data_IF_141676483463
#
_entry.id   IF_141676483463
#
_cell.length_a   1.000
_cell.length_b   1.000
_cell.length_c   1.000
_cell.angle_alpha   90.00
_cell.angle_beta   90.00
_cell.angle_gamma   90.00
#
_symmetry.space_group_name_H-M   'P 1'
#
loop_
_entity.id
_entity.type
_entity.pdbx_description
1 polymer ?
#
# COMPACT_ATOMS: atom_id res chain seq x y z
N UNK A 1 -0.77 -22.02 2.03
CA UNK A 1 -1.62 -21.09 1.32
C UNK A 1 -1.27 -20.86 0.02
N UNK A 2 -1.47 -20.93 -1.44
CA UNK A 2 -0.96 -20.36 -2.31
C UNK A 2 -0.44 -19.08 -2.26
N UNK A 3 -0.99 -18.09 -1.37
CA UNK A 3 -0.42 -16.76 -1.28
C UNK A 3 0.78 -17.06 -0.36
N UNK A 4 0.89 -17.70 0.78
CA UNK A 4 1.91 -17.86 1.79
C UNK A 4 3.48 -17.99 0.57
N UNK A 5 3.21 -18.61 -0.31
CA UNK A 5 4.34 -19.25 -1.03
C UNK A 5 4.64 -17.94 -1.79
N UNK A 6 3.55 -17.40 -2.55
CA UNK A 6 4.05 -15.91 -3.45
C UNK A 6 4.73 -14.67 -2.38
N UNK A 7 3.97 -14.52 -0.95
CA UNK A 7 4.29 -14.04 -0.41
C UNK A 7 5.94 -14.10 -0.19
N UNK A 8 6.64 -14.94 0.33
CA UNK A 8 7.82 -15.45 0.73
C UNK A 8 8.97 -15.52 -0.68
N UNK A 9 8.60 -16.35 -1.56
CA UNK A 9 9.38 -16.01 -2.84
C UNK A 9 9.69 -14.73 -3.38
N UNK A 10 8.62 -13.42 -3.07
CA UNK A 10 8.76 -12.05 -3.48
C UNK A 10 8.91 -11.21 -2.15
N UNK A 11 9.50 -11.72 -1.23
CA UNK A 11 9.70 -11.02 -0.23
C UNK A 11 10.91 -10.51 -0.41
N UNK A 12 10.77 -8.88 0.30
CA UNK A 12 11.60 -7.69 -0.19
C UNK A 12 11.54 -7.00 -1.69
N UNK A 13 10.66 -7.80 -2.47
CA UNK A 13 10.19 -7.13 -4.06
C UNK A 13 9.17 -6.66 -4.22
N UNK A 14 8.08 -7.07 -2.91
CA UNK A 14 6.59 -6.64 -2.85
C UNK A 14 6.84 -4.82 -3.14
N UNK A 15 6.25 -4.77 -4.16
CA UNK A 15 5.83 -2.90 -3.93
C UNK A 15 4.76 -2.44 -3.42
N UNK A 16 3.91 -3.26 -3.38
CA UNK A 16 2.52 -2.83 -3.10
C UNK A 16 1.49 -3.86 -3.15
N UNK A 17 0.92 -3.60 -2.21
CA UNK A 17 -0.98 -4.30 -2.23
C UNK A 17 -2.41 -3.36 -2.45
N UNK A 18 -2.59 -4.07 -3.43
CA UNK A 18 -3.83 -3.58 -3.34
C UNK A 18 -5.24 -4.60 -2.99
N UNK A 19 -6.22 -4.12 -1.93
CA UNK A 19 -7.20 -4.95 -2.01
C UNK A 19 -8.42 -4.16 -2.27
N UNK A 20 -9.68 -4.82 -2.90
CA UNK A 20 -10.65 -4.24 -3.59
C UNK A 20 -11.80 -5.06 -2.97
N UNK A 21 -12.92 -4.16 -2.27
CA UNK A 21 -14.10 -4.78 -2.03
C UNK A 21 -15.26 -3.92 -1.84
N UNK A 22 -16.39 -4.29 -2.51
CA UNK A 22 -17.58 -4.11 -2.87
C UNK A 22 -18.26 -3.55 -1.05
N UNK A 23 -17.80 -3.54 -0.21
CA UNK A 23 -18.41 -3.61 1.59
C UNK A 23 -17.04 -2.97 2.02
N UNK A 24 -17.93 -1.45 1.84
CA UNK A 24 -17.07 -0.55 1.77
C UNK A 24 -17.12 -0.18 3.50
N UNK A 25 -17.28 -1.02 4.25
CA UNK A 25 -17.37 -1.04 5.68
C UNK A 25 -16.67 -1.93 6.42
N UNK A 26 -16.27 -2.96 5.87
CA UNK A 26 -15.08 -4.16 5.80
C UNK A 26 -13.76 -3.74 5.68
N UNK A 27 -13.64 -2.78 4.19
CA UNK A 27 -13.06 -1.94 4.11
C UNK A 27 -12.74 -0.88 4.80
N UNK A 28 -13.42 -0.40 5.51
CA UNK A 28 -12.96 0.81 6.91
C UNK A 28 -12.18 0.65 7.88
N UNK A 29 -13.19 -0.94 7.70
CA UNK A 29 -12.37 -1.83 9.50
C UNK A 29 -11.00 -2.15 8.97
N UNK A 30 -10.94 -2.39 7.65
CA UNK A 30 -9.26 -3.20 7.04
C UNK A 30 -8.61 -2.31 7.23
N UNK A 31 -8.46 -0.77 7.14
CA UNK A 31 -7.85 0.57 6.65
C UNK A 31 -7.86 1.00 7.72
N UNK A 32 -8.63 1.03 9.07
CA UNK A 32 -8.50 1.46 10.21
C UNK A 32 -7.01 0.46 10.72
N UNK A 33 -7.31 -1.01 10.78
CA UNK A 33 -6.53 -1.85 11.32
C UNK A 33 -4.70 -1.89 10.66
N UNK A 34 -5.14 -1.46 9.49
CA UNK A 34 -3.74 -1.64 9.15
C UNK A 34 -3.16 -0.43 8.97
N UNK A 35 -3.53 0.96 9.27
CA UNK A 35 -2.56 2.30 10.11
C UNK A 35 -2.22 1.98 11.35
N UNK A 36 -2.29 1.05 12.11
CA UNK A 36 -1.30 0.86 12.95
C UNK A 36 0.24 0.00 12.72
N UNK A 37 0.34 -0.39 11.83
CA UNK A 37 1.39 -1.10 11.06
C UNK A 37 2.15 0.20 10.63
N UNK A 38 3.55 0.21 10.22
CA UNK A 38 4.43 1.35 10.19
C UNK A 38 4.70 1.11 8.37
N UNK A 39 3.78 1.29 7.87
CA UNK A 39 3.06 1.32 6.31
C UNK A 39 2.52 2.61 5.89
N UNK A 40 2.42 3.12 4.53
CA UNK A 40 1.43 3.85 3.96
C UNK A 40 0.71 3.45 3.21
N UNK A 41 -1.08 3.67 4.17
CA UNK A 41 -2.16 2.56 3.65
C UNK A 41 -3.01 4.26 2.80
N UNK A 42 -3.23 3.98 1.45
CA UNK A 42 -4.13 5.19 0.71
C UNK A 42 -4.99 4.69 0.07
N UNK A 43 -6.01 5.34 -0.77
CA UNK A 43 -6.91 5.00 -1.40
C UNK A 43 -6.81 5.23 -2.63
N UNK A 44 -7.04 5.40 -4.01
CA UNK A 44 -6.95 5.66 -5.62
C UNK A 44 -8.79 5.76 -5.98
N UNK A 45 -9.93 5.00 -5.29
CA UNK A 45 -11.03 4.49 -5.61
C UNK A 45 -11.79 4.10 -4.53
N UNK A 46 -13.06 4.68 -4.27
CA UNK A 46 -14.22 4.33 -3.12
C UNK A 46 -14.10 2.45 -2.40
N UNK A 47 -13.56 1.75 -3.51
CA UNK A 47 -13.71 0.58 -3.24
C UNK A 47 -12.57 -0.38 -3.37
N UNK A 48 -11.11 0.37 -3.32
CA UNK A 48 -9.71 -0.13 -3.06
C UNK A 48 -8.92 0.88 -1.80
N UNK A 49 -8.40 -0.08 -1.07
CA UNK A 49 -7.63 0.38 -0.63
C UNK A 49 -5.98 -0.36 -0.87
N UNK A 50 -5.00 0.64 -1.19
CA UNK A 50 -3.36 -0.01 -1.74
C UNK A 50 -2.41 0.40 -0.25
N UNK A 51 -1.35 -0.43 -0.36
CA UNK A 51 -0.69 -0.17 1.14
C UNK A 51 0.56 -0.41 0.25
N UNK A 52 1.48 0.42 0.83
CA UNK A 52 2.89 1.10 0.29
C UNK A 52 3.72 0.99 1.59
N UNK A 53 5.37 0.68 1.36
CA UNK A 53 5.93 0.63 2.62
C UNK A 53 6.21 2.47 2.84
N UNK A 54 6.21 2.59 3.63
CA UNK A 54 6.74 3.60 5.23
C UNK A 54 7.25 4.91 4.15
N UNK A 55 6.47 5.81 3.92
CA UNK A 55 7.79 7.29 3.29
C UNK A 55 7.29 7.09 2.06
N UNK A 56 6.83 5.82 1.09
CA UNK A 56 6.38 5.89 -0.45
C UNK A 56 5.26 6.15 -0.45
N UNK A 57 4.74 7.52 -1.50
CA UNK A 57 4.41 8.56 -1.73
C UNK A 57 4.22 8.54 -3.03
N UNK A 58 3.17 9.49 -4.41
CA UNK A 58 3.71 9.85 -5.09
C UNK A 58 4.12 11.45 -4.68
N UNK A 59 4.17 12.16 -3.78
CA UNK A 59 4.64 12.98 -3.26
C UNK A 59 5.93 13.36 -3.09
N UNK A 60 6.21 12.01 -2.55
CA UNK A 60 7.77 11.82 -1.87
C UNK A 60 8.37 11.65 -3.49
N UNK A 61 7.69 10.67 -3.96
CA UNK A 61 8.59 10.63 -5.22
C UNK A 61 9.24 11.58 -5.96
N UNK A 62 8.07 12.50 -6.38
CA UNK A 62 8.01 13.58 -7.24
C UNK A 62 9.16 14.45 -6.43
N UNK A 63 9.42 14.84 -5.09
CA UNK A 63 10.43 15.73 -4.37
C UNK A 63 11.36 14.91 -4.88
N UNK A 64 11.94 13.71 -5.03
CA UNK A 64 13.00 12.30 -4.91
C UNK A 64 13.54 13.24 -5.95
N UNK A 65 12.74 12.77 -7.26
CA UNK A 65 13.31 13.24 -8.58
C UNK A 65 13.45 14.99 -8.85
N UNK A 66 12.76 15.71 -7.86
CA UNK A 66 13.29 17.07 -7.95
C UNK A 66 14.39 17.18 -7.44
N UNK A 67 14.74 16.82 -6.44
CA UNK A 67 16.09 16.89 -5.94
C UNK A 67 17.43 16.28 -6.34
N UNK A 68 16.63 14.87 -7.40
CA UNK A 68 17.70 14.42 -8.38
C UNK A 68 18.59 15.02 -9.77
N UNK A 69 17.63 15.71 -10.09
CA UNK A 69 17.45 17.04 -11.27
C UNK A 69 17.50 18.03 -11.23
N UNK A 70 18.65 19.06 -9.91
CA UNK A 70 18.84 19.73 -9.77
C UNK A 70 20.37 19.80 -9.57
#
# INVERSE_FOLDING_TARGET
>A
SQWDNVIEENKGSILKMVMTSEDKESLAKCSKELKTFDIEVTSSYPINIEVMNKGVSKGNAVEFLAKYYK
#
